data_IF_990834548040
#
_entry.id   IF_990834548040
#
_cell.length_a   1.000
_cell.length_b   1.000
_cell.length_c   1.000
_cell.angle_alpha   90.00
_cell.angle_beta   90.00
_cell.angle_gamma   90.00
#
_symmetry.space_group_name_H-M   'P 1'
#
loop_
_entity.id
_entity.type
_entity.pdbx_description
1 polymer ?
#
# COMPACT_ATOMS: atom_id res chain seq x y z
N UNK A 1 24.11 -2.89 -59.68
CA UNK A 1 25.19 -2.71 -59.24
C UNK A 1 25.81 -3.68 -58.59
N UNK A 2 27.36 -3.93 -58.77
CA UNK A 2 28.18 -5.20 -58.46
C UNK A 2 28.27 -5.57 -56.70
N UNK A 3 28.26 -7.25 -56.78
CA UNK A 3 29.05 -7.93 -55.75
C UNK A 3 29.38 -7.43 -54.65
N UNK A 4 29.68 -8.75 -53.58
CA UNK A 4 30.53 -9.22 -52.63
C UNK A 4 29.55 -9.55 -51.37
N UNK A 5 29.59 -10.70 -50.82
CA UNK A 5 30.68 -11.42 -50.04
C UNK A 5 31.54 -11.52 -49.25
N UNK A 6 30.99 -12.29 -48.38
CA UNK A 6 32.21 -12.69 -46.90
C UNK A 6 31.95 -11.97 -45.55
N UNK A 7 31.99 -12.87 -44.28
CA UNK A 7 32.69 -13.67 -44.40
C UNK A 7 32.04 -14.55 -42.91
N UNK A 8 31.49 -15.76 -42.74
CA UNK A 8 31.36 -16.34 -41.45
C UNK A 8 33.07 -16.62 -40.86
N UNK A 9 32.76 -15.83 -38.99
CA UNK A 9 33.68 -16.40 -38.34
C UNK A 9 33.42 -17.01 -37.66
N UNK A 10 33.92 -18.37 -37.14
CA UNK A 10 33.40 -19.65 -35.91
C UNK A 10 34.25 -19.11 -34.66
N UNK A 11 33.80 -19.78 -33.44
CA UNK A 11 34.75 -20.21 -32.66
C UNK A 11 35.44 -19.22 -31.29
N UNK A 12 35.28 -18.95 -30.63
CA UNK A 12 35.58 -20.58 -29.44
C UNK A 12 34.77 -20.05 -27.97
N UNK A 13 34.62 -21.57 -27.55
CA UNK A 13 34.39 -21.80 -26.22
C UNK A 13 35.18 -22.06 -25.21
N UNK A 14 35.15 -21.46 -24.09
CA UNK A 14 36.73 -21.71 -23.13
C UNK A 14 36.07 -22.31 -21.95
N UNK A 15 35.97 -23.39 -21.77
CA UNK A 15 35.61 -24.18 -20.29
C UNK A 15 36.83 -23.86 -19.50
N UNK A 16 36.55 -23.87 -18.25
CA UNK A 16 37.84 -23.59 -17.22
C UNK A 16 37.13 -24.43 -15.85
N UNK A 17 37.30 -25.49 -16.01
CA UNK A 17 37.91 -26.08 -15.08
C UNK A 17 38.90 -25.82 -14.09
N UNK A 18 38.51 -25.81 -12.55
CA UNK A 18 39.81 -25.76 -11.95
C UNK A 18 39.03 -25.53 -10.05
N UNK A 19 39.24 -27.01 -9.94
CA UNK A 19 39.89 -27.09 -8.64
C UNK A 19 39.31 -27.21 -7.10
N UNK A 20 38.88 -28.37 -6.63
CA UNK A 20 38.59 -28.10 -5.54
C UNK A 20 39.61 -28.02 -4.66
N UNK A 21 39.69 -27.51 -3.30
CA UNK A 21 40.31 -27.52 -2.15
C UNK A 21 39.59 -27.65 -0.98
N UNK A 22 39.42 -28.78 -0.45
CA UNK A 22 38.87 -29.08 0.67
C UNK A 22 39.98 -28.53 2.03
N UNK A 23 39.72 -27.57 2.61
CA UNK A 23 40.61 -27.20 4.04
C UNK A 23 39.55 -28.06 5.27
N UNK A 24 39.47 -28.54 5.76
CA UNK A 24 39.43 -29.52 7.22
C UNK A 24 40.45 -28.76 8.02
N UNK A 25 40.03 -27.73 8.41
CA UNK A 25 40.46 -27.24 10.45
C UNK A 25 39.60 -27.56 11.35
N UNK A 26 40.60 -28.52 11.90
CA UNK A 26 40.08 -28.87 13.46
C UNK A 26 40.56 -27.87 14.08
N UNK A 27 39.51 -26.86 14.98
CA UNK A 27 39.09 -26.28 15.66
C UNK A 27 39.56 -26.91 17.35
N UNK A 28 39.72 -26.24 17.80
CA UNK A 28 39.96 -26.51 19.35
C UNK A 28 38.54 -26.91 20.37
N UNK A 29 38.23 -27.80 21.16
CA UNK A 29 36.57 -28.00 22.03
C UNK A 29 36.46 -26.24 22.41
N UNK A 30 35.42 -26.54 22.89
CA UNK A 30 35.37 -25.26 24.34
C UNK A 30 35.09 -25.59 25.17
N UNK A 31 35.75 -25.12 26.35
CA UNK A 31 36.19 -25.34 27.91
C UNK A 31 34.89 -24.95 28.22
N UNK A 32 33.49 -26.42 28.98
CA UNK A 32 33.06 -26.42 29.32
C UNK A 32 32.94 -25.24 30.65
N UNK A 33 31.82 -24.31 30.18
CA UNK A 33 31.31 -22.94 31.14
C UNK A 33 30.70 -23.51 32.05
N UNK A 34 31.36 -23.69 33.91
CA UNK A 34 30.18 -24.01 34.60
C UNK A 34 29.02 -22.73 34.62
N UNK A 35 27.50 -23.58 35.07
CA UNK A 35 26.51 -23.29 35.28
C UNK A 35 26.43 -21.58 36.39
N UNK A 36 26.06 -20.74 35.19
CA UNK A 36 25.82 -19.50 36.42
C UNK A 36 24.91 -19.38 37.39
N UNK A 37 24.60 -19.24 38.53
CA UNK A 37 23.20 -19.18 39.40
C UNK A 37 21.87 -18.91 38.61
N UNK A 38 20.50 -19.51 38.46
CA UNK A 38 19.47 -18.83 37.83
C UNK A 38 19.39 -17.98 38.90
N UNK A 39 18.91 -16.95 37.95
CA UNK A 39 18.54 -15.65 39.41
C UNK A 39 17.02 -15.66 38.32
N UNK A 40 16.19 -16.36 39.35
CA UNK A 40 15.03 -15.98 38.80
C UNK A 40 13.88 -14.52 39.43
N UNK A 41 14.57 -13.69 38.30
CA UNK A 41 13.47 -12.72 38.45
C UNK A 41 12.71 -12.73 37.90
N UNK A 42 11.04 -13.31 38.25
CA UNK A 42 10.09 -13.21 38.01
C UNK A 42 9.16 -11.91 37.97
N UNK A 43 9.14 -11.61 36.62
CA UNK A 43 8.65 -9.97 36.78
C UNK A 43 7.40 -10.68 36.13
N UNK A 44 6.31 -11.00 36.88
CA UNK A 44 5.54 -10.54 36.62
C UNK A 44 4.72 -9.33 36.39
N UNK A 45 5.01 -8.69 35.63
CA UNK A 45 4.29 -7.11 34.84
C UNK A 45 3.22 -7.77 34.25
N UNK A 46 2.09 -8.66 34.63
CA UNK A 46 0.73 -8.89 34.28
C UNK A 46 0.02 -7.21 34.12
N UNK A 47 0.66 -5.81 33.16
CA UNK A 47 -0.40 -5.61 32.87
C UNK A 47 -1.67 -6.65 32.01
N UNK A 48 -3.10 -6.55 32.85
CA UNK A 48 -3.87 -6.64 31.84
C UNK A 48 -4.43 -6.20 30.61
N UNK A 49 -3.89 -7.16 29.83
CA UNK A 49 -3.78 -6.88 28.33
C UNK A 49 -5.32 -6.42 28.28
N UNK A 50 -5.68 -4.82 27.70
CA UNK A 50 -7.04 -4.90 27.16
C UNK A 50 -7.13 -5.98 25.78
N UNK A 51 -8.56 -6.83 26.14
CA UNK A 51 -8.58 -7.47 25.08
C UNK A 51 -8.88 -7.29 23.84
N UNK A 52 -7.96 -7.85 22.80
CA UNK A 52 -8.36 -7.59 21.76
C UNK A 52 -9.38 -7.90 21.06
N UNK A 53 -10.71 -6.88 20.44
CA UNK A 53 -12.12 -7.21 20.06
C UNK A 53 -11.85 -8.70 19.10
N UNK A 54 -12.58 -8.98 19.27
CA UNK A 54 -13.01 -10.48 18.05
C UNK A 54 -13.41 -10.05 17.18
N UNK A 55 -13.90 -8.70 16.87
CA UNK A 55 -14.59 -8.33 15.12
C UNK A 55 -14.35 -6.52 15.63
N UNK A 56 -14.66 -5.79 14.55
CA UNK A 56 -14.20 -4.52 14.85
C UNK A 56 -15.35 -3.75 15.45
N UNK A 57 -15.05 -2.91 16.28
CA UNK A 57 -16.06 -2.50 17.15
C UNK A 57 -16.03 -0.59 16.65
N UNK A 58 -16.73 -0.08 15.97
CA UNK A 58 -16.47 1.25 15.53
C UNK A 58 -16.78 2.03 16.43
N UNK A 59 -17.39 2.06 17.93
CA UNK A 59 -17.54 2.88 19.02
C UNK A 59 -15.63 2.82 19.68
N UNK A 60 -14.96 2.09 19.78
CA UNK A 60 -13.41 2.25 20.20
C UNK A 60 -12.77 2.80 19.41
N UNK A 61 -13.40 3.05 18.27
CA UNK A 61 -11.98 3.96 17.61
C UNK A 61 -12.85 5.16 16.86
N UNK A 62 -13.43 5.71 17.76
CA UNK A 62 -14.38 6.98 17.52
C UNK A 62 -13.44 7.99 17.77
N UNK A 63 -13.68 9.29 17.09
CA UNK A 63 -12.94 10.66 17.07
C UNK A 63 -12.45 10.95 18.91
N UNK A 64 -12.74 10.09 19.74
CA UNK A 64 -12.26 10.26 21.07
C UNK A 64 -11.52 9.88 21.47
N UNK A 65 -10.77 8.26 20.59
CA UNK A 65 -9.68 7.18 20.73
C UNK A 65 -8.59 8.42 20.71
N UNK A 66 -7.82 8.21 22.22
CA UNK A 66 -6.68 8.66 22.14
C UNK A 66 -5.49 8.44 21.08
N UNK A 67 -4.53 9.77 20.69
CA UNK A 67 -3.40 9.17 19.92
C UNK A 67 -2.44 9.07 20.93
N UNK A 68 -1.67 7.89 21.29
CA UNK A 68 -1.02 7.36 22.21
C UNK A 68 0.43 6.92 21.92
N UNK A 69 0.57 6.69 20.26
CA UNK A 69 1.52 5.96 20.11
C UNK A 69 2.39 6.18 18.82
N UNK A 70 3.41 5.32 17.96
CA UNK A 70 4.09 5.92 16.61
C UNK A 70 3.82 4.60 16.08
N UNK A 71 3.61 4.38 14.94
CA UNK A 71 3.76 2.75 13.87
C UNK A 71 4.82 2.68 13.51
N UNK A 72 5.78 1.58 14.22
CA UNK A 72 6.71 1.55 13.22
C UNK A 72 7.08 1.39 11.87
N UNK A 73 7.92 1.73 11.56
CA UNK A 73 8.69 1.43 9.96
C UNK A 73 9.80 2.33 9.58
N UNK A 74 9.87 1.94 8.29
CA UNK A 74 11.31 3.07 7.69
C UNK A 74 10.36 4.63 7.08
N UNK A 75 11.47 5.19 7.24
CA UNK A 75 11.14 6.63 6.86
C UNK A 75 12.06 7.12 6.06
N UNK A 76 11.59 8.26 5.15
CA UNK A 76 12.51 8.89 4.42
C UNK A 76 13.12 8.34 3.51
N UNK A 77 14.79 8.39 2.59
CA UNK A 77 15.61 7.57 1.86
C UNK A 77 15.34 5.92 1.93
N UNK A 78 15.36 5.55 3.59
CA UNK A 78 15.26 3.91 3.83
C UNK A 78 13.43 3.51 3.21
N UNK A 79 12.85 4.36 3.76
CA UNK A 79 11.53 3.95 2.77
C UNK A 79 11.48 3.94 1.51
N UNK A 80 12.31 5.00 0.72
CA UNK A 80 12.21 4.90 -0.56
C UNK A 80 12.99 3.91 -1.59
N UNK A 81 14.02 3.87 -0.59
CA UNK A 81 15.40 2.45 -0.98
C UNK A 81 14.13 1.36 -1.20
N UNK A 82 13.31 1.04 0.36
CA UNK A 82 12.40 0.02 0.02
C UNK A 82 11.63 -0.48 -0.43
N UNK A 83 10.86 0.36 -0.85
CA UNK A 83 9.51 0.88 -1.78
C UNK A 83 10.15 0.47 -3.29
N UNK A 84 11.34 0.91 -3.38
CA UNK A 84 12.03 -0.13 -4.83
C UNK A 84 11.60 0.57 -5.91
N UNK A 85 11.83 -0.59 -7.07
CA UNK A 85 11.07 -0.44 -8.73
C UNK A 85 9.29 0.06 -8.75
N UNK A 86 8.56 -0.27 -7.35
CA UNK A 86 7.34 -0.45 -7.25
C UNK A 86 7.01 1.25 -7.61
N UNK A 87 7.88 1.75 -6.17
CA UNK A 87 7.88 3.54 -6.14
C UNK A 87 8.10 3.97 -7.47
N UNK A 88 9.34 3.76 -7.55
CA UNK A 88 9.71 4.25 -9.15
C UNK A 88 8.94 3.98 -10.27
N UNK A 89 8.19 3.39 -10.48
CA UNK A 89 7.07 2.97 -11.86
C UNK A 89 6.04 3.66 -11.05
N UNK A 90 5.64 3.85 -10.27
CA UNK A 90 4.31 4.74 -10.33
C UNK A 90 4.93 5.99 -10.33
N UNK A 91 5.90 6.86 -9.88
CA UNK A 91 6.26 8.24 -10.45
C UNK A 91 6.42 8.54 -11.47
N UNK A 92 6.88 7.21 -12.41
CA UNK A 92 7.39 7.55 -13.61
C UNK A 92 5.59 7.38 -14.16
N UNK A 93 4.92 6.71 -14.10
CA UNK A 93 3.48 6.88 -14.65
C UNK A 93 2.56 8.34 -14.49
N UNK A 94 3.14 8.92 -13.27
CA UNK A 94 2.17 10.22 -12.95
C UNK A 94 2.78 11.39 -13.31
N UNK A 95 3.95 10.86 -13.70
CA UNK A 95 4.81 12.18 -14.41
C UNK A 95 4.39 12.45 -15.82
N UNK A 96 4.05 10.50 -16.41
CA UNK A 96 3.76 10.86 -17.59
C UNK A 96 2.28 11.01 -17.73
N UNK A 97 1.11 10.87 -16.71
CA UNK A 97 -0.42 11.38 -17.10
C UNK A 97 -0.09 12.82 -16.43
N UNK A 98 0.86 13.77 -16.08
CA UNK A 98 1.15 14.74 -15.93
C UNK A 98 1.32 15.85 -16.79
N UNK A 99 2.42 15.64 -17.93
CA UNK A 99 2.61 15.43 -19.38
C UNK A 99 1.59 15.87 -20.02
N UNK A 100 0.64 15.08 -19.88
CA UNK A 100 -0.01 14.20 -21.22
C UNK A 100 -1.36 15.21 -21.11
N UNK A 101 -1.44 15.57 -19.57
CA UNK A 101 -2.52 16.77 -19.08
C UNK A 101 -2.41 18.01 -19.68
N UNK A 102 -1.00 18.36 -19.39
CA UNK A 102 -0.31 19.95 -20.36
C UNK A 102 -0.10 19.75 -21.56
N UNK A 103 -0.69 18.58 -22.43
CA UNK A 103 -0.76 18.76 -23.79
C UNK A 103 0.17 18.29 -24.51
N UNK A 104 1.01 17.73 -23.95
CA UNK A 104 2.58 17.41 -24.82
C UNK A 104 1.73 15.95 -25.01
N UNK A 105 2.08 15.96 -26.91
CA UNK A 105 1.92 14.67 -27.61
C UNK A 105 3.37 13.71 -27.37
N UNK A 106 3.15 12.46 -27.29
CA UNK A 106 4.14 11.51 -26.93
C UNK A 106 4.11 10.50 -25.81
N UNK A 107 3.05 10.83 -25.05
CA UNK A 107 2.87 9.63 -23.94
C UNK A 107 2.65 8.14 -25.25
N UNK A 108 3.76 7.31 -24.99
CA UNK A 108 3.17 5.82 -25.45
C UNK A 108 1.87 5.14 -25.01
N UNK A 109 1.33 4.26 -25.79
CA UNK A 109 0.44 3.51 -25.12
C UNK A 109 0.81 2.75 -23.48
N UNK A 110 0.92 3.74 -22.81
CA UNK A 110 1.54 3.28 -21.56
C UNK A 110 0.98 1.83 -20.84
N UNK A 111 1.42 0.99 -20.59
CA UNK A 111 1.23 0.26 -19.08
C UNK A 111 -0.13 0.91 -18.66
N UNK A 112 -0.87 0.16 -18.39
CA UNK A 112 -2.08 0.60 -18.04
C UNK A 112 -2.29 0.63 -16.37
N UNK A 113 -2.12 2.26 -15.61
CA UNK A 113 -2.74 2.84 -14.58
C UNK A 113 -3.77 3.12 -14.61
N UNK A 114 -4.80 2.19 -14.36
CA UNK A 114 -6.17 2.04 -14.11
C UNK A 114 -7.10 2.45 -12.45
N UNK A 115 -6.91 2.72 -12.26
CA UNK A 115 -7.87 3.07 -11.21
C UNK A 115 -9.31 3.57 -11.20
N UNK A 116 -9.96 2.93 -9.74
CA UNK A 116 -11.18 3.15 -10.04
C UNK A 116 -11.57 2.81 -8.46
N UNK A 117 -12.37 4.40 -7.92
CA UNK A 117 -12.08 5.07 -6.42
C UNK A 117 -13.90 5.80 -6.54
N UNK A 118 -13.39 6.39 -4.99
CA UNK A 118 -14.60 7.62 -4.57
C UNK A 118 -14.21 8.50 -4.84
N UNK A 119 -14.51 9.39 -5.95
CA UNK A 119 -14.51 10.91 -5.65
C UNK A 119 -14.70 11.56 -4.53
N UNK A 120 -14.35 12.35 -4.22
CA UNK A 120 -14.34 13.48 -2.75
C UNK A 120 -14.39 14.75 -3.56
N UNK A 121 -15.22 15.77 -3.62
CA UNK A 121 -15.44 17.02 -4.16
C UNK A 121 -14.42 17.75 -3.51
N UNK A 122 -13.27 18.83 -4.21
CA UNK A 122 -12.34 19.62 -3.48
C UNK A 122 -12.94 20.54 -2.84
N UNK A 123 -12.85 20.23 -1.48
CA UNK A 123 -12.91 20.92 -0.24
C UNK A 123 -13.90 20.51 0.36
N UNK A 124 -13.97 19.39 0.08
CA UNK A 124 -15.57 18.48 1.17
C UNK A 124 -15.35 17.80 2.21
N UNK A 125 -13.55 17.96 2.39
CA UNK A 125 -13.23 16.84 3.29
C UNK A 125 -11.95 17.42 4.11
N UNK A 126 -11.56 17.55 5.41
CA UNK A 126 -10.33 17.67 6.35
C UNK A 126 -9.90 16.50 6.72
N UNK A 127 -10.33 15.39 6.11
CA UNK A 127 -9.94 13.87 6.48
C UNK A 127 -11.04 12.94 5.36
N UNK A 128 -10.04 11.76 6.14
CA UNK A 128 -10.78 10.40 5.16
C UNK A 128 -10.40 9.29 6.69
N UNK A 129 -11.23 9.10 6.92
CA UNK A 129 -11.25 7.59 7.97
C UNK A 129 -11.83 6.34 7.15
N UNK A 130 -11.33 5.29 7.24
CA UNK A 130 -11.68 3.84 6.78
C UNK A 130 -11.42 2.73 7.06
N UNK A 131 -12.15 1.77 7.03
CA UNK A 131 -11.21 0.28 7.16
C UNK A 131 -10.77 -0.62 6.46
N UNK A 132 -9.96 -1.14 5.78
CA UNK A 132 -9.45 -1.67 4.67
C UNK A 132 -8.71 -3.17 5.04
N UNK A 133 -9.29 -3.97 4.06
CA UNK A 133 -8.41 -5.19 4.57
C UNK A 133 -7.52 -5.86 3.59
N UNK A 134 -7.03 -6.28 4.79
CA UNK A 134 -4.91 -7.27 4.17
C UNK A 134 -5.52 -8.25 3.66
N UNK A 135 -5.17 -8.50 2.66
CA UNK A 135 -4.79 -9.69 1.69
C UNK A 135 -3.63 -10.54 2.41
N UNK A 136 -3.60 -11.10 3.64
CA UNK A 136 -3.11 -12.37 4.07
C UNK A 136 -2.97 -13.63 2.74
N UNK A 137 -1.33 -14.14 2.94
CA UNK A 137 -1.24 -15.19 1.85
C UNK A 137 -1.26 -14.54 0.62
N UNK A 138 -1.50 -13.86 0.18
CA UNK A 138 -1.46 -13.66 -1.07
C UNK A 138 -0.40 -14.25 -1.25
N UNK A 139 -0.23 -14.57 -3.40
CA UNK A 139 1.59 -15.13 -3.56
C UNK A 139 1.61 -13.45 -3.96
N UNK A 140 3.42 -12.98 -3.60
CA UNK A 140 3.83 -12.11 -4.41
C UNK A 140 3.80 -12.10 -5.85
N UNK A 141 3.60 -10.83 -6.18
CA UNK A 141 2.99 -10.70 -7.55
C UNK A 141 4.39 -10.82 -8.96
N UNK A 142 4.21 -11.10 -9.91
CA UNK A 142 5.01 -11.55 -10.76
C UNK A 142 4.94 -10.60 -11.74
N UNK A 143 5.85 -10.79 -12.81
CA UNK A 143 6.12 -10.00 -14.18
C UNK A 143 6.35 -8.36 -13.79
N UNK A 144 6.49 -8.28 -12.56
CA UNK A 144 6.71 -6.75 -12.64
C UNK A 144 5.60 -5.81 -11.73
N UNK A 145 4.76 -6.39 -11.81
CA UNK A 145 3.30 -6.37 -11.41
C UNK A 145 3.04 -5.33 -9.81
N UNK A 146 2.15 -4.70 -9.67
CA UNK A 146 2.03 -4.39 -8.17
C UNK A 146 0.54 -4.15 -8.12
N UNK A 147 0.01 -4.22 -7.09
CA UNK A 147 -1.52 -3.83 -6.81
C UNK A 147 -1.25 -3.30 -5.41
N UNK A 148 -2.26 -2.03 -5.98
CA UNK A 148 -2.43 -1.16 -5.09
C UNK A 148 -3.71 -0.92 -4.38
N UNK A 149 -3.94 -1.67 -3.16
CA UNK A 149 -5.39 -1.91 -3.16
C UNK A 149 -5.56 -2.32 -1.76
N UNK A 150 -6.31 -1.65 -0.25
CA UNK A 150 -7.35 -0.56 -0.89
C UNK A 150 -5.99 0.53 -0.86
N UNK A 151 -6.41 1.92 -1.56
CA UNK A 151 -5.69 3.48 -1.02
C UNK A 151 -6.57 4.42 -0.33
N UNK A 152 -6.10 5.35 0.02
CA UNK A 152 -6.86 6.50 0.55
C UNK A 152 -6.18 7.51 0.48
N UNK A 153 -6.51 8.53 0.21
CA UNK A 153 -6.25 10.20 -0.13
C UNK A 153 -7.55 10.98 0.41
N UNK A 154 -7.33 11.95 1.55
CA UNK A 154 -8.78 12.91 1.53
C UNK A 154 -8.76 13.76 0.25
N UNK A 155 -9.73 14.85 0.35
CA UNK A 155 -9.88 15.69 -0.82
C UNK A 155 -8.66 16.99 -0.23
N UNK A 156 -8.93 17.92 -1.02
CA UNK A 156 -8.44 19.27 -0.66
C UNK A 156 -6.91 19.30 -1.12
N UNK A 157 -6.11 18.98 -0.98
CA UNK A 157 -4.63 19.15 -1.33
C UNK A 157 -3.81 18.64 -0.24
N UNK A 158 -4.48 17.38 0.17
CA UNK A 158 -3.85 16.15 1.62
C UNK A 158 -2.52 15.72 0.78
N UNK A 159 -1.30 15.82 1.80
CA UNK A 159 -0.25 16.06 1.79
C UNK A 159 0.16 14.04 1.62
N UNK A 160 -1.09 13.43 1.82
CA UNK A 160 -0.58 12.00 2.07
C UNK A 160 -1.80 11.03 1.54
N UNK A 161 -1.56 9.75 0.94
CA UNK A 161 -2.29 9.14 0.58
C UNK A 161 -1.10 7.70 1.29
N UNK A 162 -2.50 6.98 1.68
CA UNK A 162 -2.45 5.86 2.82
C UNK A 162 -2.19 4.43 1.59
N UNK A 163 -1.30 3.70 0.84
CA UNK A 163 -1.54 2.65 -0.04
C UNK A 163 -1.08 1.56 0.79
N UNK A 164 -1.99 0.46 0.58
CA UNK A 164 -1.74 -1.07 0.69
C UNK A 164 -0.88 -1.38 -0.27
N UNK A 165 0.04 -1.74 -0.72
CA UNK A 165 1.09 -2.41 -1.90
C UNK A 165 1.17 -3.69 -1.53
N UNK A 166 0.88 -3.98 -2.55
CA UNK A 166 1.24 -6.17 -2.97
C UNK A 166 2.23 -5.83 -4.00
N UNK A 167 3.57 -6.13 -3.15
CA UNK A 167 4.95 -6.43 -4.45
C UNK A 167 5.55 -7.85 -4.44
N UNK A 168 6.56 -7.85 -5.17
CA UNK A 168 7.04 -8.93 -5.37
C UNK A 168 7.56 -9.56 -4.05
N UNK A 169 7.99 -8.42 -3.23
CA UNK A 169 8.31 -8.78 -1.93
C UNK A 169 7.23 -9.00 -0.36
N UNK A 170 6.26 -9.12 -0.89
CA UNK A 170 4.90 -9.21 0.15
C UNK A 170 4.01 -7.70 0.30
N UNK A 171 3.10 -7.72 1.04
CA UNK A 171 2.45 -6.93 1.70
C UNK A 171 3.22 -5.63 2.41
N UNK A 172 3.23 -4.48 1.62
CA UNK A 172 3.43 -3.49 2.50
C UNK A 172 2.29 -2.12 2.81
N UNK A 173 2.25 -1.55 3.96
CA UNK A 173 1.91 -0.17 4.00
C UNK A 173 3.06 0.73 3.41
N UNK A 174 2.02 1.71 2.83
CA UNK A 174 3.01 3.46 2.19
C UNK A 174 2.16 4.41 2.66
N UNK A 175 2.89 5.08 3.27
CA UNK A 175 2.52 6.75 2.67
C UNK A 175 3.59 7.22 1.37
N UNK A 176 2.46 7.61 0.71
CA UNK A 176 3.14 8.47 -0.31
C UNK A 176 3.46 10.00 0.26
N UNK A 177 3.98 10.53 0.08
CA UNK A 177 4.39 12.03 0.53
C UNK A 177 4.10 12.94 -0.87
N UNK A 178 2.67 13.81 -0.61
CA UNK A 178 2.59 14.52 -1.98
C UNK A 178 2.76 16.24 -1.69
N UNK A 179 3.65 16.36 -0.24
CA UNK A 179 3.46 18.20 0.03
C UNK A 179 5.58 17.80 0.04
N UNK A 180 6.35 16.82 0.55
CA UNK A 180 7.27 16.47 1.05
C UNK A 180 8.51 17.23 -0.22
N UNK A 181 8.03 17.23 -1.36
CA UNK A 181 8.69 17.23 -2.41
C UNK A 181 8.38 15.72 -3.31
N UNK A 182 7.47 15.60 -4.72
CA UNK A 182 7.62 14.87 -5.93
C UNK A 182 7.47 13.02 -5.17
N UNK A 183 6.48 12.88 -4.93
CA UNK A 183 5.93 11.05 -5.31
C UNK A 183 7.00 10.48 -4.57
N UNK A 184 7.24 10.35 -3.55
CA UNK A 184 7.86 9.66 -2.76
C UNK A 184 7.19 9.06 -1.33
N UNK A 185 7.77 7.49 -1.45
CA UNK A 185 6.83 7.01 -0.33
C UNK A 185 7.78 7.57 1.16
N UNK A 186 6.98 8.33 1.32
CA UNK A 186 7.65 8.94 3.02
C UNK A 186 7.88 7.78 3.92
N UNK A 187 7.04 7.14 4.16
CA UNK A 187 7.00 6.01 5.31
C UNK A 187 6.38 4.42 4.48
N UNK A 188 7.12 3.58 4.84
CA UNK A 188 6.91 1.92 4.47
C UNK A 188 6.79 1.02 5.72
N UNK A 189 5.51 0.07 5.95
CA UNK A 189 5.63 -0.57 7.05
C UNK A 189 5.17 -1.43 6.64
N UNK A 190 5.98 -3.42 6.77
CA UNK A 190 5.83 -4.27 6.20
C UNK A 190 4.64 -4.65 7.28
N UNK A 191 3.73 -5.12 6.24
CA UNK A 191 2.44 -6.23 6.54
C UNK A 191 2.67 -7.41 7.22
N UNK A 192 3.52 -7.33 8.05
CA UNK A 192 4.11 -8.97 8.86
C UNK A 192 3.33 -9.59 9.73
N UNK A 193 4.01 -10.54 10.54
CA UNK A 193 2.96 -10.74 11.92
C UNK A 193 2.72 -9.76 13.25
N UNK A 194 3.67 -8.80 13.11
CA UNK A 194 3.68 -7.94 14.40
C UNK A 194 2.82 -6.99 13.98
N UNK A 195 2.63 -6.44 12.37
CA UNK A 195 1.70 -5.51 12.27
C UNK A 195 0.24 -6.03 11.92
N UNK A 196 0.43 -7.38 11.78
CA UNK A 196 -1.02 -7.71 11.29
C UNK A 196 -1.75 -8.36 13.41
N UNK A 197 -1.05 -8.64 13.88
CA UNK A 197 -1.61 -8.38 15.73
C UNK A 197 -1.72 -7.56 16.41
N UNK A 198 -1.28 -5.96 15.73
CA UNK A 198 -1.33 -5.20 16.31
C UNK A 198 -2.49 -3.95 16.19
N UNK A 199 -2.79 -3.75 14.28
CA UNK A 199 -3.37 -2.98 13.76
C UNK A 199 -4.65 -3.29 12.90
N UNK A 200 -4.87 -5.00 12.76
CA UNK A 200 -5.55 -5.61 12.33
C UNK A 200 -6.94 -5.80 13.44
N UNK A 201 -8.27 -5.73 12.86
CA UNK A 201 -9.03 -7.06 13.56
C UNK A 201 -10.11 -7.61 12.45
N UNK A 202 -10.69 -8.47 12.54
CA UNK A 202 -11.28 -9.27 11.40
C UNK A 202 -12.69 -8.13 11.22
N UNK A 203 -13.07 -8.49 9.84
CA UNK A 203 -13.92 -7.44 9.39
C UNK A 203 -14.16 -8.39 7.98
N UNK A 204 -15.85 -8.53 7.79
CA UNK A 204 -16.35 -9.66 6.82
C UNK A 204 -15.00 -11.38 6.39
N UNK A 205 -14.22 -11.62 7.76
CA UNK A 205 -13.72 -12.69 7.67
C UNK A 205 -12.53 -12.60 7.57
N UNK A 206 -11.68 -11.39 7.21
CA UNK A 206 -10.61 -10.98 6.67
C UNK A 206 -9.79 -9.91 7.92
N UNK A 207 -8.47 -10.10 7.85
CA UNK A 207 -7.84 -9.08 8.50
C UNK A 207 -7.61 -7.46 7.55
N UNK A 208 -8.30 -6.92 8.79
CA UNK A 208 -8.78 -5.43 8.06
C UNK A 208 -8.18 -4.50 9.61
N UNK A 209 -7.15 -3.18 8.69
CA UNK A 209 -7.27 -1.92 9.70
C UNK A 209 -7.76 -1.01 9.23
N UNK A 210 -7.62 0.05 10.84
CA UNK A 210 -8.43 0.99 10.44
C UNK A 210 -7.83 2.35 10.46
N UNK A 211 -7.44 3.16 9.48
CA UNK A 211 -7.06 4.63 8.82
C UNK A 211 -7.99 5.69 9.33
N UNK A 212 -7.27 6.45 9.73
CA UNK A 212 -7.22 8.18 9.97
C UNK A 212 -6.53 8.90 9.07
N UNK A 213 -6.66 9.88 7.92
CA UNK A 213 -6.00 10.78 7.93
C UNK A 213 -6.72 11.81 7.67
N UNK A 214 -5.86 13.10 8.74
CA UNK A 214 -6.85 14.09 8.49
C UNK A 214 -5.91 15.46 8.51
N UNK A 215 -6.00 16.59 8.02
CA UNK A 215 -5.09 17.98 8.54
C UNK A 215 -5.25 18.63 10.13
N UNK A 216 -4.21 18.27 10.51
CA UNK A 216 -4.01 18.56 11.57
C UNK A 216 -3.58 20.43 11.66
N UNK A 217 -3.08 21.21 10.41
CA UNK A 217 -2.60 22.53 11.22
C UNK A 217 -3.21 22.91 9.18
N UNK A 218 -4.27 23.73 9.14
CA UNK A 218 -4.82 24.75 7.89
C UNK A 218 -3.26 25.68 7.34
N UNK A 219 -2.64 25.96 8.69
CA UNK A 219 -1.67 27.37 8.03
C UNK A 219 -0.83 26.60 7.56
N UNK A 220 -0.06 25.53 7.76
CA UNK A 220 0.91 25.38 7.27
C UNK A 220 0.59 23.80 6.06
N UNK A 221 -0.48 23.85 6.00
CA UNK A 221 -1.33 22.19 4.87
C UNK A 221 -0.64 21.28 5.60
N UNK A 222 -0.57 21.25 6.84
CA UNK A 222 0.00 19.82 8.09
C UNK A 222 -1.01 18.52 7.66
N UNK A 223 -0.96 17.10 7.28
CA UNK A 223 -1.86 16.03 7.36
C UNK A 223 -0.80 15.34 8.47
N UNK A 224 -1.85 14.61 9.14
CA UNK A 224 -1.20 13.15 10.21
C UNK A 224 -2.22 12.30 9.31
N UNK A 225 -1.64 10.78 9.45
CA UNK A 225 -2.17 9.56 9.28
C UNK A 225 -2.17 8.91 10.28
N UNK A 226 -3.11 8.25 10.90
CA UNK A 226 -2.85 6.78 11.90
C UNK A 226 -3.35 5.78 11.76
N UNK A 227 -2.98 4.67 12.81
CA UNK A 227 -3.69 3.24 12.11
C UNK A 227 -4.24 3.12 13.50
N UNK A 228 -5.40 2.79 13.78
CA UNK A 228 -5.98 1.88 15.10
C UNK A 228 -5.33 0.88 15.51
N UNK A 229 -4.38 1.16 16.90
CA UNK A 229 -3.84 0.10 17.78
C UNK A 229 -4.87 -0.87 18.41
N UNK A 230 -5.70 -1.97 17.95
CA UNK A 230 -6.46 -2.64 18.63
C UNK A 230 -6.09 -3.46 19.59
N UNK A 231 -4.50 -3.17 19.96
CA UNK A 231 -4.10 -3.67 21.73
C UNK A 231 -4.72 -2.71 22.74
N UNK A 232 -4.30 -1.20 22.46
CA UNK A 232 -4.47 -0.46 23.15
C UNK A 232 -5.47 0.53 22.77
N UNK A 233 -6.43 0.01 22.00
CA UNK A 233 -7.45 1.24 21.81
C UNK A 233 -7.38 2.34 21.50
N UNK A 234 -6.17 2.59 20.98
CA UNK A 234 -5.56 4.29 20.74
C UNK A 234 -5.21 4.70 18.98
N UNK A 235 -5.13 5.08 18.51
CA UNK A 235 -4.87 5.75 17.59
C UNK A 235 -2.98 5.96 17.56
N UNK A 236 -2.40 5.11 16.78
CA UNK A 236 -1.13 5.24 16.65
C UNK A 236 -0.35 6.26 15.40
N UNK A 237 0.22 7.15 15.44
CA UNK A 237 0.71 8.10 14.71
C UNK A 237 1.15 7.56 13.23
N UNK A 238 1.35 7.28 12.44
CA UNK A 238 1.73 6.59 10.86
C UNK A 238 2.49 7.40 10.45
N UNK A 239 2.10 8.17 9.98
CA UNK A 239 3.31 9.83 9.40
C UNK A 239 2.75 10.97 9.10
N UNK A 240 3.18 12.04 9.37
CA UNK A 240 2.89 13.24 9.20
C UNK A 240 3.29 13.70 8.19
N UNK A 241 2.85 14.90 6.80
CA UNK A 241 3.80 15.03 5.91
C UNK A 241 2.91 17.00 6.06
N UNK A 242 3.67 17.87 5.77
CA UNK A 242 3.74 19.51 5.73
C UNK A 242 4.25 19.79 4.13
N UNK A 243 3.04 21.31 3.81
CA UNK A 243 3.87 21.29 2.33
C UNK A 243 2.74 21.89 1.76
N UNK A 244 3.68 22.56 -0.10
CA UNK A 244 2.26 22.56 -0.77
C UNK A 244 2.34 20.75 -1.70
N UNK A 245 0.76 21.24 -2.16
CA UNK A 245 0.64 20.23 -2.81
C UNK A 245 0.94 19.84 -3.92
N UNK A 246 1.81 18.97 -4.10
CA UNK A 246 2.46 19.06 -5.45
C UNK A 246 1.97 18.65 -7.18
N UNK A 247 0.27 18.14 -6.91
CA UNK A 247 -0.35 17.52 -7.56
C UNK A 247 -1.78 18.21 -7.83
N UNK A 248 -1.70 20.07 -7.77
CA UNK A 248 -2.90 20.31 -8.03
C UNK A 248 -3.94 20.61 -9.18
N UNK A 249 -3.16 20.09 -10.45
CA UNK A 249 -4.11 19.63 -11.12
C UNK A 249 -5.42 18.54 -11.35
N UNK A 250 -5.31 17.53 -10.15
CA UNK A 250 -5.64 16.35 -10.11
C UNK A 250 -6.92 16.72 -9.01
N UNK A 251 -8.06 16.63 -9.06
CA UNK A 251 -9.16 16.58 -7.97
C UNK A 251 -9.60 15.18 -7.27
N UNK A 252 -8.46 14.87 -6.76
CA UNK A 252 -8.35 13.52 -6.31
C UNK A 252 -9.50 12.98 -5.26
N UNK A 253 -9.94 11.69 -5.47
CA UNK A 253 -10.88 11.21 -4.22
C UNK A 253 -9.80 10.06 -4.00
N UNK A 254 -10.21 9.07 -3.19
CA UNK A 254 -9.63 7.74 -2.42
C UNK A 254 -9.89 6.71 -3.57
N UNK A 255 -8.26 6.27 -4.21
CA UNK A 255 -8.73 4.96 -5.22
C UNK A 255 -8.99 3.58 -4.66
N UNK A 256 -9.67 3.18 -4.92
CA UNK A 256 -9.94 1.84 -4.49
C UNK A 256 -9.26 0.71 -4.88
N UNK A 257 -8.90 0.53 -6.29
CA UNK A 257 -8.15 -0.33 -6.59
C UNK A 257 -7.22 0.34 -7.81
N UNK A 258 -5.97 0.04 -7.71
CA UNK A 258 -5.36 0.10 -8.51
C UNK A 258 -4.05 -0.47 -8.75
N UNK A 259 -3.54 -0.74 -10.55
CA UNK A 259 -2.60 -1.68 -10.46
C UNK A 259 -1.50 -0.84 -11.61
N UNK A 260 -0.86 -1.38 -11.37
CA UNK A 260 0.09 -1.42 -12.39
C UNK A 260 0.53 -2.94 -13.48
N UNK A 261 0.49 -3.25 -14.53
CA UNK A 261 0.66 -4.34 -15.18
C UNK A 261 1.09 -4.69 -16.30
N UNK A 262 2.27 -5.51 -16.72
CA UNK A 262 2.11 -6.24 -17.60
C UNK A 262 1.15 -6.91 -18.44
N UNK A 263 0.41 -7.29 -19.39
CA UNK A 263 0.09 -8.55 -20.16
C UNK A 263 0.42 -9.40 -19.84
N UNK A 264 -0.06 -10.49 -19.41
CA UNK A 264 0.70 -12.28 -19.32
C UNK A 264 0.47 -12.45 -21.31
N UNK A 265 1.28 -12.46 -21.86
CA UNK A 265 1.02 -12.81 -23.74
C UNK A 265 0.22 -14.37 -23.62
N UNK A 266 0.60 -14.91 -22.77
CA UNK A 266 0.11 -16.51 -22.83
C UNK A 266 -1.98 -16.67 -22.64
N UNK A 267 -1.58 -15.97 -21.47
CA UNK A 267 -3.57 -15.37 -21.10
C UNK A 267 -3.91 -14.40 -21.77
N UNK A 268 -3.43 -12.76 -22.08
CA UNK A 268 -4.06 -11.89 -22.31
C UNK A 268 -4.50 -10.38 -21.16
N UNK A 269 -4.11 -11.70 -19.77
CA UNK A 269 -4.34 -10.60 -18.57
C UNK A 269 -2.85 -10.25 -18.14
N UNK A 270 -3.31 -9.37 -17.01
CA UNK A 270 -1.82 -9.04 -16.26
C UNK A 270 -1.84 -10.39 -15.18
N UNK A 271 -0.75 -10.19 -15.26
CA UNK A 271 0.53 -11.46 -14.12
C UNK A 271 -0.64 -11.39 -12.53
N UNK A 272 -0.89 -10.36 -12.22
CA UNK A 272 -1.29 -9.73 -10.78
C UNK A 272 -2.72 -10.63 -10.48
N UNK A 273 -3.54 -11.12 -12.21
CA UNK A 273 -4.60 -11.66 -12.37
C UNK A 273 -4.82 -13.09 -11.88
N UNK A 274 -3.54 -13.63 -12.13
CA UNK A 274 -3.36 -15.02 -11.64
C UNK A 274 -2.68 -15.09 -10.09
N UNK A 275 -2.16 -14.19 -9.71
CA UNK A 275 -1.27 -14.34 -8.41
C UNK A 275 -2.34 -14.03 -7.34
N UNK A 276 -2.93 -12.86 -7.62
CA UNK A 276 -4.23 -12.67 -6.56
C UNK A 276 -5.62 -13.53 -6.95
N UNK A 277 -5.42 -14.51 -7.29
CA UNK A 277 -6.82 -15.11 -8.11
C UNK A 277 -7.20 -15.76 -6.24
N UNK A 278 -8.66 -15.92 -6.34
CA UNK A 278 -9.47 -16.11 -4.68
C UNK A 278 -9.47 -14.76 -3.97
N UNK A 279 -8.93 -13.46 -4.49
CA UNK A 279 -8.51 -12.63 -3.06
C UNK A 279 -9.55 -11.89 -3.32
N UNK A 280 -9.73 -10.92 -2.09
CA UNK A 280 -10.75 -10.08 -2.02
C UNK A 280 -10.07 -8.73 -1.53
N UNK A 281 -10.41 -7.42 -2.18
CA UNK A 281 -9.52 -6.25 -1.28
C UNK A 281 -10.86 -5.32 -1.13
N UNK A 282 -10.99 -4.67 0.29
CA UNK A 282 -11.88 -4.02 1.01
C UNK A 282 -11.96 -3.05 1.09
N UNK A 283 -12.86 -2.29 0.80
CA UNK A 283 -12.75 -0.64 2.25
C UNK A 283 -13.99 -0.41 2.52
N UNK A 284 -14.39 -0.18 3.76
CA UNK A 284 -15.49 -0.06 4.46
C UNK A 284 -15.50 1.11 5.35
N UNK A 285 -16.93 1.36 5.72
CA UNK A 285 -17.43 1.79 7.02
C UNK A 285 -16.46 4.00 6.73
N UNK A 286 -16.26 3.79 5.37
CA UNK A 286 -15.10 5.21 5.00
C UNK A 286 -16.40 6.55 5.39
N UNK A 287 -15.24 7.24 6.16
CA UNK A 287 -16.15 8.64 6.64
C UNK A 287 -15.49 9.80 6.09
N UNK A 288 -16.08 11.24 6.05
CA UNK A 288 -15.47 12.44 5.60
C UNK A 288 -15.54 13.68 6.31
N UNK A 289 -14.17 13.96 7.26
CA UNK A 289 -14.26 14.96 8.10
C UNK A 289 -14.65 16.11 7.35
N UNK A 290 -15.69 16.77 8.04
CA UNK A 290 -16.44 18.10 7.82
C UNK A 290 -16.15 19.07 8.83
N UNK A 291 -15.74 20.57 8.94
CA UNK A 291 -15.23 20.81 10.30
C UNK A 291 -14.71 19.75 10.90
N UNK A 292 -15.14 19.38 12.14
CA UNK A 292 -15.16 18.93 13.35
C UNK A 292 -15.19 17.91 12.93
N UNK A 293 -16.49 17.22 12.36
CA UNK A 293 -17.20 16.46 12.50
C UNK A 293 -17.07 15.25 11.17
N UNK A 294 -16.92 14.10 12.14
CA UNK A 294 -16.84 12.60 11.06
C UNK A 294 -18.06 12.07 10.71
N UNK A 295 -18.79 12.12 9.47
CA UNK A 295 -20.01 12.04 8.82
C UNK A 295 -19.46 10.82 7.65
N UNK A 296 -20.46 9.84 7.59
CA UNK A 296 -20.84 8.73 6.69
C UNK A 296 -20.20 9.14 5.18
N UNK A 297 -19.43 8.41 4.48
CA UNK A 297 -19.52 9.15 3.06
C UNK A 297 -20.93 8.95 2.39
N UNK A 298 -21.46 9.70 1.63
CA UNK A 298 -22.78 9.66 1.30
C UNK A 298 -22.78 10.69 0.27
N UNK A 299 -23.82 10.48 -0.86
CA UNK A 299 -23.89 11.31 -2.10
C UNK A 299 -24.04 12.79 -1.90
N UNK A 300 -23.68 13.54 -0.71
CA UNK A 300 -23.75 14.40 -0.50
C UNK A 300 -22.13 15.51 -0.59
N UNK A 301 -21.16 14.31 0.21
CA UNK A 301 -20.02 14.50 0.35
C UNK A 301 -18.59 13.58 -0.44
N UNK A 302 -18.94 13.03 -1.11
CA UNK A 302 -18.65 11.34 -1.98
C UNK A 302 -19.52 11.41 -2.91
N UNK A 303 -18.66 10.67 -4.14
CA UNK A 303 -19.72 10.05 -5.61
C UNK A 303 -18.25 8.64 -5.71
N UNK A 304 -18.81 7.47 -6.11
CA UNK A 304 -18.26 6.78 -7.34
C UNK A 304 -17.89 7.02 -8.56
N UNK A 305 -16.70 7.32 -8.86
CA UNK A 305 -15.90 7.53 -10.33
C UNK A 305 -16.94 7.23 -11.27
N UNK A 306 -17.68 5.93 -11.66
CA UNK A 306 -18.54 5.19 -12.41
C UNK A 306 -19.63 4.68 -11.67
N UNK A 307 -20.85 4.70 -12.36
CA UNK A 307 -21.60 3.59 -11.60
C UNK A 307 -22.28 3.43 -12.98
N UNK A 308 -22.71 1.84 -13.00
CA UNK A 308 -22.10 0.56 -12.54
C UNK A 308 -20.89 0.65 -12.39
N UNK A 309 -20.13 0.12 -11.87
CA UNK A 309 -18.36 -0.29 -11.53
C UNK A 309 -17.82 -0.25 -12.64
N UNK A 310 -16.75 -0.39 -13.48
CA UNK A 310 -15.76 -0.86 -14.34
C UNK A 310 -15.87 -2.23 -14.47
N UNK A 311 -15.83 -2.83 -16.12
CA UNK A 311 -15.42 -4.08 -15.80
C UNK A 311 -13.87 -4.39 -16.11
N UNK A 312 -13.46 -5.87 -14.91
CA UNK A 312 -12.20 -6.32 -15.13
C UNK A 312 -11.32 -5.83 -15.75
N UNK A 313 -12.06 -6.27 -16.93
CA UNK A 313 -11.40 -6.11 -18.29
C UNK A 313 -10.52 -4.99 -18.50
N UNK A 314 -10.96 -3.42 -18.24
CA UNK A 314 -10.22 -2.48 -18.33
C UNK A 314 -9.48 -2.41 -17.06
N UNK A 315 -8.91 -3.42 -16.11
CA UNK A 315 -7.79 -3.75 -15.53
C UNK A 315 -6.83 -4.65 -15.83
N UNK A 316 -6.82 -5.08 -16.97
CA UNK A 316 -6.57 -5.99 -18.20
C UNK A 316 -6.53 -7.63 -16.88
N UNK A 317 -7.80 -7.82 -16.47
CA UNK A 317 -8.13 -8.71 -15.30
C UNK A 317 -9.22 -9.10 -15.51
N UNK A 318 -9.83 -9.85 -16.93
CA UNK A 318 -11.36 -10.10 -17.02
C UNK A 318 -11.92 -10.91 -15.72
N UNK A 319 -11.74 -11.81 -14.76
CA UNK A 319 -11.77 -12.08 -13.90
C UNK A 319 -11.91 -11.43 -12.83
N UNK A 320 -11.78 -10.07 -12.84
CA UNK A 320 -11.76 -8.68 -11.52
C UNK A 320 -13.49 -8.41 -11.55
N UNK A 321 -14.19 -8.81 -10.38
CA UNK A 321 -15.11 -8.25 -10.21
C UNK A 321 -15.10 -6.97 -8.95
N UNK A 322 -15.64 -5.68 -9.47
CA UNK A 322 -15.47 -4.42 -9.21
C UNK A 322 -17.35 -4.66 -8.47
N UNK A 323 -17.25 -4.37 -7.07
CA UNK A 323 -18.86 -3.84 -6.17
C UNK A 323 -18.37 -2.97 -5.41
N UNK A 324 -19.83 -2.02 -5.53
CA UNK A 324 -20.24 -1.07 -4.53
C UNK A 324 -21.36 -2.14 -3.44
N UNK A 325 -20.51 -2.37 -2.62
CA UNK A 325 -21.81 -3.14 -1.51
C UNK A 325 -22.82 -2.01 -0.92
N UNK A 326 -22.03 -0.66 -0.47
CA UNK A 326 -22.90 1.07 -0.46
C UNK A 326 -22.13 1.41 -1.36
N UNK A 327 -23.39 2.39 -1.96
CA UNK A 327 -22.64 3.69 -2.70
C UNK A 327 -21.33 4.51 -2.16
N UNK A 328 -20.98 5.24 -1.50
CA UNK A 328 -20.17 5.41 -0.69
C UNK A 328 -19.02 5.35 0.19
N UNK A 329 -19.35 4.33 0.85
CA UNK A 329 -18.45 3.73 2.19
C UNK A 329 -18.76 2.49 2.26
N UNK A 330 -18.60 1.62 0.87
CA UNK A 330 -18.19 0.09 0.89
C UNK A 330 -18.19 -0.34 0.03
N UNK A 331 -17.76 -1.04 -0.81
CA UNK A 331 -16.70 -1.62 -1.77
C UNK A 331 -16.20 -2.80 -1.62
N UNK A 332 -16.50 -3.77 -2.87
CA UNK A 332 -15.08 -4.40 -3.30
C UNK A 332 -14.51 -4.63 -4.30
N UNK A 333 -13.23 -5.45 -4.26
CA UNK A 333 -12.73 -6.04 -5.99
C UNK A 333 -12.26 -7.62 -5.36
N UNK A 334 -12.93 -8.31 -5.79
CA UNK A 334 -12.32 -9.84 -5.89
C UNK A 334 -12.17 -10.17 -7.63
N UNK A 335 -10.68 -10.94 -6.80
CA UNK A 335 -10.55 -11.75 -8.40
C UNK A 335 -10.45 -12.80 -8.26
N UNK A 336 -11.46 -13.80 -9.23
CA UNK A 336 -11.72 -14.91 -8.78
C UNK A 336 -12.57 -15.58 -10.23
#
# INVERSE_FOLDING_TARGET
>A
MRILTGLRARTTAAVLTAAAALLVTSGPAPALAAPAPAHTTARTSGAAGIARPAADDPALRGSTAPIAGVVPGLTGTAAQDAAGPAADRFRQLTEERTRAKAGHPGAAAAQLHTTWGVNLPNGASLGLQATQSVVGGARATSGGDYVYAPTAIPAGGACMEMTTAYTPDGPDLWAWDWCGGRDRVGKLTPMDSAFLSTYTTTVGGRPAYSLDIHQTSAASNTWSAHLFNYRTHAWDTYYTSSGTYDLPQFAFGWDMFEVYTSVNPSTGAGYYCQDMAGQTFDSSSVKVLSGSTWTPAAPGNSRPDSTPPPSGSRFDCPSLGLTLAHANDHWTARIG
#
